data_IF_586208975296
#
_entry.id   IF_586208975296
#
_cell.length_a   1.000
_cell.length_b   1.000
_cell.length_c   1.000
_cell.angle_alpha   90.00
_cell.angle_beta   90.00
_cell.angle_gamma   90.00
#
_symmetry.space_group_name_H-M   'P 1'
#
loop_
_entity.id
_entity.type
_entity.pdbx_description
1 polymer ?
#
# COMPACT_ATOMS: atom_id res chain seq x y z
N UNK A 1 28.92 -47.92 11.13
CA UNK A 1 28.47 -47.96 10.26
C UNK A 1 27.93 -46.97 8.90
N UNK A 2 29.23 -46.57 8.02
CA UNK A 2 29.15 -45.74 7.01
C UNK A 2 28.05 -46.05 5.97
N UNK A 3 27.13 -45.29 5.98
CA UNK A 3 26.26 -45.52 4.50
C UNK A 3 27.21 -44.64 3.42
N UNK A 4 26.72 -45.57 2.65
CA UNK A 4 27.35 -45.45 1.22
C UNK A 4 27.33 -44.38 0.52
N UNK A 5 27.95 -43.54 -0.71
CA UNK A 5 27.78 -42.16 -1.13
C UNK A 5 26.50 -42.61 -2.29
N UNK A 6 25.24 -41.66 -1.45
CA UNK A 6 24.30 -40.53 -2.77
C UNK A 6 25.30 -40.08 -3.37
N UNK A 7 25.46 -39.84 -4.60
CA UNK A 7 25.79 -39.24 -5.75
C UNK A 7 25.32 -38.17 -5.61
N UNK A 8 25.52 -36.72 -5.01
CA UNK A 8 24.94 -35.73 -5.05
C UNK A 8 24.91 -35.08 -4.16
N UNK A 9 24.76 -33.64 -3.62
CA UNK A 9 24.87 -32.62 -2.59
C UNK A 9 23.04 -32.72 -2.19
N UNK A 10 23.23 -33.05 -0.68
CA UNK A 10 22.08 -32.31 0.37
C UNK A 10 22.10 -31.01 0.26
N UNK A 11 20.37 -30.66 -0.19
CA UNK A 11 19.99 -29.48 -0.08
C UNK A 11 19.30 -29.13 1.25
N UNK A 12 19.81 -28.17 2.00
CA UNK A 12 19.12 -27.45 3.17
C UNK A 12 18.47 -26.22 2.89
N UNK A 13 17.25 -25.86 2.95
CA UNK A 13 16.13 -25.02 3.00
C UNK A 13 15.77 -24.23 3.91
N UNK A 14 15.91 -22.95 4.50
CA UNK A 14 16.04 -22.60 6.22
C UNK A 14 14.74 -20.96 5.24
N UNK A 15 13.52 -21.60 5.43
CA UNK A 15 12.51 -20.23 5.68
C UNK A 15 13.02 -19.09 6.83
N UNK A 16 12.48 -17.76 6.41
CA UNK A 16 12.43 -17.06 7.60
C UNK A 16 13.81 -17.22 8.27
N UNK A 17 14.98 -16.97 8.01
CA UNK A 17 15.87 -17.37 9.14
C UNK A 17 16.05 -16.41 9.91
N UNK A 18 15.25 -14.98 9.30
CA UNK A 18 15.66 -13.64 10.45
C UNK A 18 14.42 -13.58 11.55
N UNK A 19 13.94 -14.48 11.75
CA UNK A 19 13.14 -15.08 12.47
C UNK A 19 14.27 -16.29 13.77
N UNK A 20 15.34 -16.64 13.34
CA UNK A 20 16.12 -17.40 14.24
C UNK A 20 16.47 -16.44 15.36
N UNK A 21 17.01 -16.83 16.41
CA UNK A 21 17.93 -16.72 17.54
C UNK A 21 18.93 -16.14 17.12
N UNK A 22 19.73 -15.64 17.54
CA UNK A 22 21.24 -15.52 17.40
C UNK A 22 22.35 -16.17 17.80
N UNK A 23 21.68 -16.38 18.89
CA UNK A 23 22.30 -18.29 19.41
C UNK A 23 22.03 -19.49 18.34
N UNK A 24 21.02 -19.49 18.16
CA UNK A 24 20.68 -20.74 16.90
C UNK A 24 21.28 -20.28 15.27
N UNK A 25 21.34 -18.76 14.98
CA UNK A 25 22.26 -18.58 14.28
C UNK A 25 23.79 -18.94 14.11
N UNK A 26 24.53 -18.50 15.44
CA UNK A 26 25.56 -19.09 15.37
C UNK A 26 26.12 -20.33 15.44
N UNK A 27 24.77 -21.09 15.93
CA UNK A 27 25.55 -22.59 15.66
C UNK A 27 24.91 -22.83 14.06
N UNK A 28 24.14 -22.69 13.40
CA UNK A 28 23.65 -22.40 12.16
C UNK A 28 24.92 -22.34 11.61
N UNK A 29 25.70 -21.04 11.91
CA UNK A 29 27.29 -21.00 10.95
C UNK A 29 28.25 -21.70 10.98
N UNK A 30 28.14 -22.63 12.19
CA UNK A 30 29.10 -23.48 12.62
C UNK A 30 28.65 -25.11 11.45
N UNK A 31 27.91 -25.02 11.38
CA UNK A 31 27.17 -26.61 10.69
C UNK A 31 27.34 -26.15 9.39
N UNK A 32 27.40 -24.86 8.71
CA UNK A 32 27.64 -24.75 7.26
C UNK A 32 28.69 -24.68 7.38
N UNK A 33 29.92 -24.15 7.98
CA UNK A 33 31.16 -24.45 7.78
C UNK A 33 31.53 -25.94 7.75
N UNK A 34 31.05 -26.90 8.68
CA UNK A 34 31.45 -28.26 8.66
C UNK A 34 30.72 -28.69 7.83
N UNK A 35 29.73 -28.67 6.98
CA UNK A 35 29.18 -29.62 6.13
C UNK A 35 29.12 -28.70 4.97
N UNK A 36 29.79 -27.87 4.24
CA UNK A 36 29.94 -27.04 2.70
C UNK A 36 30.26 -27.82 1.92
N UNK A 37 31.39 -29.20 1.97
CA UNK A 37 31.19 -30.15 0.87
C UNK A 37 30.34 -31.30 0.79
N UNK A 38 29.39 -31.52 1.21
CA UNK A 38 28.42 -32.18 1.23
C UNK A 38 26.99 -31.98 1.29
N UNK A 39 26.93 -30.38 1.96
CA UNK A 39 25.56 -29.92 1.84
C UNK A 39 25.47 -28.28 1.28
N UNK A 40 24.20 -28.33 0.46
CA UNK A 40 24.52 -27.23 -0.04
C UNK A 40 23.21 -26.01 0.93
N UNK A 41 23.33 -24.91 1.53
CA UNK A 41 22.29 -24.12 2.11
C UNK A 41 21.41 -22.99 1.26
N UNK A 42 20.25 -22.61 1.69
CA UNK A 42 19.45 -21.87 1.34
C UNK A 42 18.91 -20.88 2.21
N UNK A 43 19.23 -19.94 2.23
CA UNK A 43 18.62 -19.07 3.56
C UNK A 43 17.43 -18.02 2.78
N UNK A 44 16.41 -17.89 3.21
CA UNK A 44 15.06 -17.34 2.41
C UNK A 44 15.13 -16.45 4.10
N UNK A 45 15.27 -15.11 3.79
CA UNK A 45 15.03 -13.83 4.90
C UNK A 45 14.48 -12.63 4.28
N UNK A 46 13.22 -11.87 5.28
CA UNK A 46 12.92 -11.01 4.60
C UNK A 46 13.55 -9.32 5.21
N UNK A 47 14.63 -9.37 6.22
CA UNK A 47 15.71 -8.92 6.82
C UNK A 47 16.50 -8.77 6.85
N UNK A 48 17.56 -8.75 5.99
CA UNK A 48 19.19 -9.44 5.85
C UNK A 48 19.80 -8.35 7.12
N UNK A 49 19.48 -7.16 7.40
CA UNK A 49 20.12 -6.82 8.79
C UNK A 49 19.71 -7.48 10.25
N UNK A 50 18.71 -8.60 10.35
CA UNK A 50 18.79 -9.43 11.41
C UNK A 50 19.61 -10.90 11.23
N UNK A 51 20.12 -11.01 9.89
CA UNK A 51 21.17 -11.77 10.03
C UNK A 51 22.13 -11.60 10.26
N UNK A 52 23.20 -12.41 11.17
CA UNK A 52 24.88 -12.40 11.65
C UNK A 52 25.48 -11.90 10.41
N UNK A 53 26.20 -10.96 10.53
CA UNK A 53 27.33 -10.69 9.05
C UNK A 53 28.57 -11.66 9.52
N UNK A 54 28.11 -12.82 9.80
CA UNK A 54 28.92 -14.25 9.77
C UNK A 54 28.21 -15.40 8.92
N UNK A 55 26.80 -15.41 9.03
CA UNK A 55 25.89 -16.18 8.22
C UNK A 55 26.34 -15.37 6.80
N UNK A 56 26.39 -14.04 6.36
CA UNK A 56 26.34 -13.25 5.43
C UNK A 56 27.11 -13.54 4.50
N UNK A 57 28.56 -13.23 5.35
CA UNK A 57 29.56 -14.10 4.71
C UNK A 57 29.89 -14.87 3.79
N UNK A 58 29.31 -16.24 4.41
CA UNK A 58 29.37 -17.42 3.98
C UNK A 58 28.28 -17.89 2.77
N UNK A 59 27.41 -16.81 2.60
CA UNK A 59 26.35 -17.51 1.21
C UNK A 59 26.43 -16.40 0.57
N UNK A 60 26.28 -16.43 -1.03
CA UNK A 60 25.92 -15.38 -2.20
C UNK A 60 24.72 -15.28 -1.87
N UNK A 61 25.24 -13.94 -1.81
CA UNK A 61 23.92 -12.77 -1.57
C UNK A 61 22.39 -12.63 -2.59
N UNK A 62 21.66 -13.49 -2.74
CA UNK A 62 20.46 -12.96 -3.82
C UNK A 62 19.04 -11.82 -3.33
N UNK A 63 19.42 -10.96 -3.90
CA UNK A 63 18.02 -9.82 -3.70
C UNK A 63 16.80 -9.57 -4.20
N UNK A 64 15.80 -9.86 -3.96
CA UNK A 64 14.68 -10.29 -4.90
C UNK A 64 13.60 -8.90 -4.02
N UNK A 65 13.84 -8.00 -5.24
CA UNK A 65 12.89 -6.96 -5.07
C UNK A 65 11.47 -6.89 -5.48
N UNK A 66 10.56 -5.70 -5.21
CA UNK A 66 9.23 -6.04 -5.68
C UNK A 66 9.12 -6.07 -7.34
N UNK A 67 8.08 -7.04 -7.86
CA UNK A 67 8.35 -6.83 -8.71
C UNK A 67 7.77 -5.87 -9.87
N UNK A 68 8.15 -5.56 -11.31
CA UNK A 68 7.91 -4.27 -11.82
C UNK A 68 6.54 -4.95 -12.75
N UNK A 69 5.55 -3.72 -13.25
CA UNK A 69 4.20 -4.31 -13.99
C UNK A 69 4.45 -5.10 -14.72
N UNK A 70 5.64 -5.02 -15.98
CA UNK A 70 5.81 -5.34 -17.23
C UNK A 70 6.30 -7.34 -16.56
N UNK A 71 6.36 -7.86 -15.91
CA UNK A 71 6.49 -9.06 -15.35
C UNK A 71 5.59 -9.72 -14.71
N UNK A 72 4.74 -8.72 -14.16
CA UNK A 72 3.18 -8.97 -13.60
C UNK A 72 2.38 -9.34 -14.00
N UNK A 73 2.36 -8.81 -15.31
CA UNK A 73 0.90 -8.60 -16.28
C UNK A 73 1.06 -9.87 -16.88
N UNK A 74 1.66 -10.25 -17.43
CA UNK A 74 2.08 -11.46 -18.82
C UNK A 74 1.62 -12.99 -17.55
N UNK A 75 2.31 -12.97 -16.08
CA UNK A 75 1.93 -13.69 -15.43
C UNK A 75 0.50 -13.76 -14.55
N UNK A 76 -0.11 -12.98 -14.22
CA UNK A 76 -1.48 -12.71 -14.38
C UNK A 76 -2.31 -12.76 -15.30
N UNK A 77 -1.87 -12.39 -16.72
CA UNK A 77 -2.18 -13.15 -17.80
C UNK A 77 -2.82 -14.94 -18.06
N UNK A 78 -1.45 -14.84 -17.89
CA UNK A 78 -1.41 -16.92 -17.66
C UNK A 78 -2.59 -17.24 -16.81
N UNK A 79 -2.75 -17.22 -15.65
CA UNK A 79 -3.34 -17.45 -14.40
C UNK A 79 -4.71 -17.16 -15.18
N UNK A 80 -5.26 -15.78 -15.63
CA UNK A 80 -6.70 -15.48 -15.63
C UNK A 80 -6.99 -16.30 -16.68
N UNK A 81 -6.31 -16.90 -17.82
CA UNK A 81 -6.62 -17.64 -18.81
C UNK A 81 -6.64 -19.22 -18.79
N UNK A 82 -6.17 -19.48 -17.46
CA UNK A 82 -5.83 -21.06 -17.23
C UNK A 82 -7.33 -21.10 -16.04
N UNK A 83 -8.05 -20.13 -15.50
CA UNK A 83 -8.85 -20.24 -14.79
C UNK A 83 -10.36 -19.30 -15.26
N UNK A 84 -9.92 -19.16 -16.61
CA UNK A 84 -11.42 -18.55 -17.18
C UNK A 84 -11.41 -17.56 -16.80
N UNK A 85 -11.20 -16.40 -15.97
CA UNK A 85 -11.55 -15.41 -15.39
C UNK A 85 -11.99 -14.48 -16.04
N UNK A 86 -13.37 -13.31 -16.10
CA UNK A 86 -13.31 -12.42 -16.31
C UNK A 86 -13.03 -11.33 -15.95
N UNK A 87 -12.05 -10.20 -16.51
CA UNK A 87 -11.10 -9.68 -16.20
C UNK A 87 -10.76 -7.88 -17.22
N UNK A 88 -11.51 -6.66 -16.83
CA UNK A 88 -11.48 -6.09 -17.70
C UNK A 88 -9.97 -5.12 -17.49
N UNK A 89 -9.67 -4.58 -18.49
CA UNK A 89 -8.56 -3.96 -18.61
C UNK A 89 -7.97 -3.08 -17.40
N UNK A 90 -9.28 -2.28 -17.02
CA UNK A 90 -8.85 -1.02 -15.41
C UNK A 90 -8.87 -2.08 -14.34
N UNK A 91 -9.39 -2.94 -14.61
CA UNK A 91 -9.42 -4.29 -13.42
C UNK A 91 -7.97 -4.73 -13.27
N UNK A 92 -7.28 -4.63 -13.93
CA UNK A 92 -6.26 -5.21 -14.16
C UNK A 92 -5.15 -4.33 -13.96
N UNK A 93 -5.45 -3.19 -14.10
CA UNK A 93 -4.48 -1.62 -14.31
C UNK A 93 -4.63 -1.62 -11.95
N UNK A 94 -5.90 -1.74 -11.97
CA UNK A 94 -5.84 -1.50 -10.64
C UNK A 94 -5.35 -2.66 -9.51
N UNK A 95 -5.72 -3.29 -10.05
CA UNK A 95 -4.71 -5.21 -9.74
C UNK A 95 -3.25 -4.76 -9.36
N UNK A 96 -2.59 -4.67 -10.55
CA UNK A 96 -1.32 -4.40 -10.66
C UNK A 96 -1.06 -2.90 -9.35
N UNK A 97 -1.81 -1.66 -9.42
CA UNK A 97 -1.50 -0.92 -8.70
C UNK A 97 -1.09 -1.18 -7.25
N UNK A 98 -2.86 -1.79 -6.40
CA UNK A 98 -2.54 -2.30 -5.72
C UNK A 98 -1.60 -3.22 -4.75
N UNK A 99 -1.10 -4.12 -5.87
CA UNK A 99 -0.84 -4.84 -5.35
C UNK A 99 1.05 -4.69 -5.10
N UNK A 100 1.51 -3.55 -5.65
CA UNK A 100 2.61 -2.55 -5.00
C UNK A 100 4.29 -3.43 -5.32
N UNK A 101 3.79 -4.58 -6.60
CA UNK A 101 4.70 -5.63 -6.57
C UNK A 101 4.90 -7.00 -5.99
N UNK A 102 3.68 -6.85 -4.82
CA UNK A 102 3.60 -8.13 -4.45
C UNK A 102 2.86 -9.30 -5.39
N UNK A 103 3.50 -10.51 -5.89
CA UNK A 103 2.51 -11.06 -6.75
C UNK A 103 1.34 -12.04 -6.16
N UNK A 104 1.63 -12.14 -4.62
CA UNK A 104 1.13 -13.10 -3.89
C UNK A 104 -0.36 -12.10 -3.27
N UNK A 105 0.16 -10.80 -3.27
CA UNK A 105 -1.12 -10.01 -2.98
C UNK A 105 -1.91 -9.83 -4.44
N UNK A 106 -1.40 -9.60 -5.41
CA UNK A 106 -1.87 -9.48 -6.66
C UNK A 106 -2.94 -10.79 -6.75
N UNK A 107 -2.19 -12.13 -6.72
CA UNK A 107 -3.13 -13.08 -6.76
C UNK A 107 -4.66 -12.99 -5.87
N UNK A 108 -3.88 -13.20 -4.31
CA UNK A 108 -5.00 -13.27 -3.80
C UNK A 108 -6.02 -12.16 -3.84
N UNK A 109 -5.93 -11.14 -4.22
CA UNK A 109 -7.17 -10.19 -4.75
C UNK A 109 -7.67 -10.70 -5.62
N UNK A 110 -7.37 -10.62 -6.81
CA UNK A 110 -7.44 -11.31 -8.10
C UNK A 110 -8.83 -12.83 -7.84
N UNK A 111 -8.37 -13.52 -6.89
CA UNK A 111 -9.03 -14.49 -6.63
C UNK A 111 -10.34 -13.80 -5.72
N UNK A 112 -9.97 -13.01 -4.84
CA UNK A 112 -11.55 -12.62 -3.88
C UNK A 112 -12.04 -11.75 -4.63
N UNK A 113 -11.69 -10.96 -5.74
CA UNK A 113 -12.51 -9.99 -6.60
C UNK A 113 -13.54 -10.99 -7.25
N UNK A 114 -12.94 -12.11 -8.00
CA UNK A 114 -13.52 -12.89 -8.76
C UNK A 114 -14.89 -13.89 -7.89
N UNK A 115 -14.35 -14.59 -7.07
CA UNK A 115 -15.36 -15.00 -6.25
C UNK A 115 -16.26 -14.39 -5.61
N UNK A 116 -16.46 -12.72 -5.21
CA UNK A 116 -17.24 -11.93 -5.09
C UNK A 116 -18.48 -11.69 -6.06
N UNK A 117 -17.85 -10.92 -6.55
CA UNK A 117 -18.81 -10.13 -8.03
C UNK A 117 -18.88 -10.46 -9.33
N UNK A 118 -17.98 -12.21 -9.62
CA UNK A 118 -17.55 -13.01 -10.76
C UNK A 118 -16.66 -12.22 -12.25
N UNK A 119 -16.69 -10.86 -11.96
CA UNK A 119 -16.21 -9.86 -12.51
C UNK A 119 -14.94 -9.26 -11.90
N UNK A 120 -13.86 -8.90 -12.32
CA UNK A 120 -13.11 -8.28 -12.49
C UNK A 120 -12.74 -6.79 -12.85
N UNK A 121 -13.38 -5.94 -11.92
CA UNK A 121 -13.39 -4.54 -12.69
C UNK A 121 -12.94 -3.38 -11.52
N UNK A 122 -12.09 -2.14 -12.22
CA UNK A 122 -11.78 -1.46 -11.07
C UNK A 122 -12.53 -1.30 -9.43
N UNK A 123 -13.58 -0.78 -9.99
CA UNK A 123 -14.61 0.00 -8.81
C UNK A 123 -14.53 -1.88 -7.78
N UNK A 124 -14.76 -3.13 -8.01
CA UNK A 124 -15.02 -4.09 -7.44
C UNK A 124 -13.11 -4.60 -6.55
N UNK A 125 -12.33 -4.56 -7.40
CA UNK A 125 -11.28 -4.85 -6.57
C UNK A 125 -10.76 -3.78 -5.44
N UNK A 126 -11.37 -1.98 -5.86
CA UNK A 126 -10.90 -1.60 -4.45
C UNK A 126 -12.06 -1.99 -3.65
N UNK A 127 -13.53 -2.03 -4.11
CA UNK A 127 -14.40 -2.35 -2.77
C UNK A 127 -13.81 -3.98 -2.04
N UNK A 128 -12.99 -4.74 -2.98
CA UNK A 128 -12.75 -6.01 -1.77
C UNK A 128 -11.85 -5.98 -1.19
N UNK A 129 -10.46 -4.86 -1.46
CA UNK A 129 -9.75 -4.12 -0.90
C UNK A 129 -10.16 -3.19 0.42
N UNK A 130 -10.94 -2.73 0.73
CA UNK A 130 -11.31 -1.48 1.29
C UNK A 130 -11.21 -0.54 1.09
N UNK A 131 -9.63 -0.71 -0.04
CA UNK A 131 -9.07 0.75 0.05
C UNK A 131 -10.51 1.85 -0.92
N UNK A 132 -9.89 2.98 -0.44
CA UNK A 132 -10.77 4.43 -0.91
C UNK A 132 -10.66 4.36 -2.78
N UNK A 133 -11.39 4.79 -3.10
CA UNK A 133 -11.62 5.61 -4.28
C UNK A 133 -10.72 6.54 -4.62
N UNK A 134 -10.66 7.35 -5.46
CA UNK A 134 -10.27 8.17 -5.98
C UNK A 134 -11.11 9.48 -5.72
N UNK A 135 -12.28 9.30 -5.82
CA UNK A 135 -13.78 10.02 -5.77
C UNK A 135 -13.98 10.00 -4.23
N UNK A 136 -13.94 9.10 -3.82
CA UNK A 136 -14.14 9.43 -2.09
C UNK A 136 -13.00 10.41 -1.39
N UNK A 137 -11.76 9.89 -1.98
CA UNK A 137 -10.91 10.38 -1.25
C UNK A 137 -11.07 12.85 -2.19
N UNK A 138 -11.71 12.69 -2.98
CA UNK A 138 -11.79 13.73 -3.73
C UNK A 138 -12.86 14.66 -2.30
N UNK A 139 -13.89 14.07 -2.11
CA UNK A 139 -15.24 14.25 -1.16
C UNK A 139 -14.24 14.51 -0.04
N UNK A 140 -14.02 13.94 0.87
CA UNK A 140 -13.15 13.61 2.07
C UNK A 140 -12.72 14.83 2.10
N UNK A 141 -11.70 15.22 1.01
CA UNK A 141 -10.87 16.60 0.96
C UNK A 141 -11.75 17.73 0.66
N UNK A 142 -12.83 17.64 -0.01
CA UNK A 142 -14.03 18.68 -0.15
C UNK A 142 -14.62 19.26 1.32
N UNK A 143 -15.08 18.12 1.87
CA UNK A 143 -15.68 18.19 3.04
C UNK A 143 -15.11 18.64 4.27
N UNK A 144 -13.47 18.66 4.45
CA UNK A 144 -12.40 18.61 5.31
C UNK A 144 -11.82 20.24 5.39
N UNK A 145 -11.76 20.86 3.93
CA UNK A 145 -11.81 21.89 3.56
C UNK A 145 -12.91 23.25 3.55
N UNK A 146 -14.37 22.62 2.92
CA UNK A 146 -15.59 23.50 2.74
C UNK A 146 -16.15 23.69 3.66
N UNK A 147 -16.70 22.15 4.48
CA UNK A 147 -17.36 22.01 5.79
C UNK A 147 -16.84 22.76 6.76
N UNK A 148 -18.12 22.73 7.93
CA UNK A 148 -17.85 22.95 9.45
C UNK A 148 -17.60 21.61 10.17
N UNK A 149 -16.63 21.19 11.30
CA UNK A 149 -16.20 20.26 11.87
C UNK A 149 -16.84 19.24 11.67
N UNK A 150 -18.06 19.47 12.22
CA UNK A 150 -19.03 18.41 12.83
C UNK A 150 -19.68 17.88 11.35
N UNK A 151 -20.09 18.44 10.57
CA UNK A 151 -20.34 18.10 9.18
C UNK A 151 -19.30 16.78 8.49
N UNK A 152 -18.26 17.44 8.17
CA UNK A 152 -17.22 17.24 8.33
C UNK A 152 -17.24 15.46 8.88
N UNK A 153 -16.83 15.72 10.01
CA UNK A 153 -16.58 14.42 10.68
C UNK A 153 -17.91 13.71 10.58
N UNK A 154 -18.79 13.74 10.48
CA UNK A 154 -20.43 12.70 10.57
C UNK A 154 -20.15 12.27 9.06
N UNK A 155 -19.67 13.23 7.96
CA UNK A 155 -19.86 12.78 6.48
C UNK A 155 -18.92 11.68 6.23
N UNK A 156 -17.83 12.10 7.09
CA UNK A 156 -16.68 11.25 6.72
C UNK A 156 -16.86 9.50 7.43
N UNK A 157 -17.01 9.84 8.68
CA UNK A 157 -17.33 8.62 9.48
C UNK A 157 -18.66 7.83 9.05
N UNK A 158 -19.65 8.42 8.21
CA UNK A 158 -20.98 7.47 7.33
C UNK A 158 -20.08 6.79 6.17
N UNK A 159 -19.36 7.54 5.75
CA UNK A 159 -18.74 6.77 4.47
C UNK A 159 -17.15 5.45 4.55
N UNK A 160 -16.75 5.78 5.89
CA UNK A 160 -16.04 5.07 6.19
C UNK A 160 -17.03 3.82 6.54
N UNK A 161 -17.96 3.56 7.44
CA UNK A 161 -18.71 2.97 7.86
C UNK A 161 -19.21 2.22 7.01
N UNK A 162 -20.30 3.18 5.66
CA UNK A 162 -20.70 2.52 4.86
C UNK A 162 -19.38 1.68 3.65
N UNK A 163 -18.46 2.19 3.36
CA UNK A 163 -17.59 1.50 2.50
C UNK A 163 -16.40 0.10 3.20
N UNK A 164 -16.39 0.14 4.44
CA UNK A 164 -15.40 -0.15 5.45
C UNK A 164 -14.20 0.01 5.14
N UNK A 165 -14.06 1.88 5.06
CA UNK A 165 -12.74 2.19 4.71
C UNK A 165 -12.03 2.53 6.38
N UNK A 166 -10.54 2.07 6.00
CA UNK A 166 -9.69 2.12 7.01
C UNK A 166 -8.89 3.51 6.97
N UNK A 167 -8.90 4.74 8.13
CA UNK A 167 -8.24 5.73 8.01
C UNK A 167 -7.17 5.75 7.36
N UNK A 168 -6.54 4.80 8.05
CA UNK A 168 -4.55 4.69 7.40
C UNK A 168 -4.61 4.65 5.71
N UNK A 169 -5.62 4.21 5.40
CA UNK A 169 -5.48 4.15 4.00
C UNK A 169 -6.09 5.45 3.31
N UNK A 170 -7.44 6.18 3.74
CA UNK A 170 -7.38 7.55 3.97
C UNK A 170 -6.45 8.69 3.96
N UNK A 171 -5.68 8.30 5.29
CA UNK A 171 -4.17 9.20 5.05
C UNK A 171 -3.46 8.99 4.25
N UNK A 172 -2.98 7.73 3.65
CA UNK A 172 -1.64 7.34 3.19
C UNK A 172 -2.01 7.87 1.78
N UNK A 173 -3.54 8.34 0.70
CA UNK A 173 -4.06 8.84 -0.03
C UNK A 173 -3.87 10.00 -0.35
N UNK A 174 -4.26 11.10 0.97
CA UNK A 174 -4.08 12.27 1.21
C UNK A 174 -2.48 12.84 1.37
N UNK A 175 -1.92 11.79 1.97
CA UNK A 175 -0.89 12.32 2.42
C UNK A 175 0.03 12.70 0.49
N UNK A 176 -0.25 11.32 0.27
CA UNK A 176 -0.03 11.20 -1.20
C UNK A 176 -0.49 12.72 -2.39
N UNK A 177 -1.60 12.99 -2.22
CA UNK A 177 -2.40 13.88 -2.73
C UNK A 177 -1.40 15.37 -2.14
N UNK A 178 -1.13 15.40 -1.23
CA UNK A 178 -0.55 16.75 -0.50
C UNK A 178 0.95 16.76 -0.83
N UNK A 179 1.42 15.52 -0.82
CA UNK A 179 3.28 15.74 -0.95
C UNK A 179 3.06 16.04 -2.84
N UNK A 180 2.38 15.20 -3.73
CA UNK A 180 2.90 15.42 -4.98
C UNK A 180 2.21 17.05 -5.58
N UNK A 181 1.68 17.64 -4.79
CA UNK A 181 1.23 18.83 -5.03
C UNK A 181 0.13 19.22 -6.10
N UNK A 182 -0.50 19.01 -6.25
CA UNK A 182 -1.45 20.23 -7.24
C UNK A 182 -1.28 19.85 -8.33
N UNK A 183 -0.98 18.31 -8.98
CA UNK A 183 -0.09 18.18 -10.49
C UNK A 183 -1.41 17.34 -11.32
N UNK A 184 -1.86 18.55 -12.10
CA UNK A 184 -3.31 18.64 -12.56
C UNK A 184 -3.47 16.72 -13.41
N UNK A 185 -3.22 16.01 -13.05
CA UNK A 185 -3.63 14.58 -13.59
C UNK A 185 -5.21 13.99 -13.31
N UNK A 186 -5.53 15.01 -12.17
CA UNK A 186 -7.09 14.51 -11.83
C UNK A 186 -7.82 15.32 -12.09
N UNK A 187 -7.65 16.62 -12.86
CA UNK A 187 -8.68 17.72 -13.29
C UNK A 187 -8.95 17.02 -14.08
N UNK A 188 -8.07 16.46 -15.28
CA UNK A 188 -8.23 15.18 -16.83
C UNK A 188 -9.82 14.03 -16.38
N UNK A 189 -9.24 13.44 -15.27
CA UNK A 189 -9.81 12.34 -15.37
C UNK A 189 -11.20 12.64 -14.30
N UNK A 190 -11.48 13.69 -13.56
CA UNK A 190 -12.80 13.98 -13.04
C UNK A 190 -13.59 14.55 -14.11
N UNK A 191 -13.06 15.35 -15.18
CA UNK A 191 -13.90 15.65 -16.23
C UNK A 191 -14.19 15.13 -17.69
N UNK A 192 -13.93 13.51 -17.21
CA UNK A 192 -14.40 12.36 -18.03
C UNK A 192 -15.77 11.75 -18.16
N UNK A 193 -16.31 12.17 -16.77
CA UNK A 193 -17.17 11.53 -16.07
C UNK A 193 -18.50 11.90 -16.48
N UNK A 194 -19.76 10.87 -16.74
CA UNK A 194 -21.02 11.45 -17.51
C UNK A 194 -21.72 11.89 -16.25
N UNK A 195 -21.74 11.82 -14.95
CA UNK A 195 -22.78 11.54 -14.30
C UNK A 195 -22.26 12.36 -12.75
N UNK A 196 -21.80 13.63 -13.10
CA UNK A 196 -21.49 14.26 -11.93
C UNK A 196 -22.50 15.50 -11.62
N UNK A 197 -23.23 15.17 -10.50
CA UNK A 197 -24.22 16.28 -10.65
C UNK A 197 -24.11 17.35 -9.33
N UNK A 198 -23.06 18.16 -9.99
CA UNK A 198 -22.45 19.59 -9.37
C UNK A 198 -22.15 20.09 -11.05
N UNK A 199 -22.89 21.23 -11.42
CA UNK A 199 -22.76 22.65 -12.17
C UNK A 199 -21.15 22.74 -12.12
N UNK A 200 -20.50 22.83 -12.98
CA UNK A 200 -19.25 23.00 -13.40
C UNK A 200 -18.43 23.94 -13.34
N UNK A 201 -18.96 25.09 -12.20
CA UNK A 201 -18.56 26.24 -11.89
C UNK A 201 -18.59 26.17 -10.38
N UNK A 202 -18.59 25.15 -9.69
CA UNK A 202 -18.22 24.59 -8.33
C UNK A 202 -17.12 23.69 -7.94
N UNK A 203 -17.00 23.30 -9.15
CA UNK A 203 -15.70 22.31 -9.38
C UNK A 203 -14.59 22.92 -9.39
N UNK A 204 -14.39 24.33 -9.87
CA UNK A 204 -12.83 25.36 -9.80
C UNK A 204 -12.22 25.52 -8.49
N UNK A 205 -12.98 25.22 -7.17
CA UNK A 205 -11.98 24.53 -6.23
C UNK A 205 -11.25 23.69 -5.74
N UNK A 206 -11.74 22.77 -6.60
CA UNK A 206 -10.13 21.65 -6.70
C UNK A 206 -9.51 21.24 -7.90
N UNK A 207 -9.31 22.55 -8.58
CA UNK A 207 -8.39 23.05 -9.51
C UNK A 207 -6.81 23.49 -9.36
N UNK A 208 -6.92 23.57 -8.04
CA UNK A 208 -5.36 24.83 -7.53
C UNK A 208 -5.71 25.00 -6.27
N UNK A 209 -5.42 23.76 -5.26
CA UNK A 209 -5.11 24.25 -3.81
C UNK A 209 -3.58 23.81 -3.48
N UNK A 210 -3.34 24.78 -4.76
CA UNK A 210 -1.76 25.05 -4.39
C UNK A 210 -1.40 25.15 -3.24
N UNK A 211 -1.54 24.82 -1.59
CA UNK A 211 -0.55 25.28 -0.80
C UNK A 211 0.62 26.15 -0.92
N UNK A 212 0.51 27.61 -0.22
CA UNK A 212 1.59 27.88 -0.26
C UNK A 212 2.65 27.36 0.61
N UNK A 213 4.01 26.69 0.15
CA UNK A 213 5.24 26.15 0.56
C UNK A 213 5.44 26.05 2.43
N UNK A 214 5.04 26.75 2.87
CA UNK A 214 5.10 26.99 4.59
C UNK A 214 4.44 26.14 5.01
N UNK A 215 2.99 26.27 4.64
CA UNK A 215 1.62 25.79 4.86
C UNK A 215 1.87 24.71 4.38
N UNK A 216 2.03 24.06 3.30
CA UNK A 216 2.02 22.27 2.76
C UNK A 216 2.91 21.78 4.35
N UNK A 217 3.90 22.09 4.22
CA UNK A 217 5.66 21.46 4.99
C UNK A 217 4.45 21.33 6.24
N UNK A 218 3.80 22.77 7.07
CA UNK A 218 3.21 22.12 8.36
C UNK A 218 2.20 21.06 8.55
N UNK A 219 1.28 21.34 7.20
CA UNK A 219 0.30 20.09 6.84
C UNK A 219 1.12 18.57 6.99
N UNK A 220 1.87 18.16 5.88
CA UNK A 220 3.16 17.93 5.87
C UNK A 220 3.22 17.19 7.46
N UNK A 221 3.61 17.75 8.00
CA UNK A 221 4.40 17.38 9.12
C UNK A 221 3.02 16.62 10.05
N UNK A 222 2.34 17.55 9.97
CA UNK A 222 0.88 17.51 10.94
C UNK A 222 0.39 15.77 10.38
N UNK A 223 0.56 15.44 9.26
CA UNK A 223 0.05 13.96 8.38
C UNK A 223 0.75 13.23 9.08
N UNK A 224 2.21 13.35 8.97
CA UNK A 224 3.22 12.10 9.73
C UNK A 224 2.85 12.02 10.69
N UNK A 225 2.30 12.69 11.72
CA UNK A 225 2.17 12.82 13.27
C UNK A 225 0.83 12.26 13.50
N UNK A 226 0.35 12.22 12.98
CA UNK A 226 -1.11 11.89 12.96
C UNK A 226 -0.75 9.80 12.38
N UNK A 227 -0.27 9.31 10.94
CA UNK A 227 0.00 8.57 11.13
C UNK A 227 0.83 8.01 11.48
N UNK A 228 1.93 7.87 12.23
CA UNK A 228 2.52 7.36 13.84
C UNK A 228 1.81 7.08 14.30
N UNK A 229 1.31 8.05 15.12
CA UNK A 229 -0.25 7.60 16.26
C UNK A 229 -0.61 6.86 15.92
N UNK A 230 -1.35 6.69 14.63
CA UNK A 230 -2.39 5.54 14.34
C UNK A 230 -1.47 4.01 13.96
N UNK A 231 -0.09 4.77 13.44
CA UNK A 231 0.35 3.18 13.84
C UNK A 231 0.70 2.45 15.42
N UNK A 232 0.54 3.47 16.02
CA UNK A 232 1.83 2.86 17.52
C UNK A 232 -0.01 2.44 17.87
N UNK A 233 -1.31 2.36 17.55
CA UNK A 233 -2.62 1.73 18.05
C UNK A 233 -3.08 2.91 18.87
N UNK A 234 -3.32 4.11 18.04
CA UNK A 234 -4.00 5.31 19.04
C UNK A 234 -5.51 5.20 18.44
N UNK A 235 -6.57 5.68 19.05
CA UNK A 235 -7.78 5.51 18.73
C UNK A 235 -8.38 6.85 16.90
N UNK A 236 -8.81 5.59 16.38
CA UNK A 236 -9.13 6.15 15.09
C UNK A 236 -10.04 7.21 15.19
N UNK A 237 -11.38 7.46 16.00
CA UNK A 237 -12.24 8.61 16.03
C UNK A 237 -11.16 10.02 16.10
N UNK A 238 -10.19 9.89 17.40
CA UNK A 238 -9.25 10.68 17.82
C UNK A 238 -8.56 11.23 16.82
N UNK A 239 -7.84 10.00 15.89
CA UNK A 239 -6.93 10.73 14.70
C UNK A 239 -7.73 11.08 13.85
N UNK A 240 -8.93 10.66 13.54
CA UNK A 240 -9.72 11.04 12.39
C UNK A 240 -10.00 13.03 12.55
N UNK A 241 -10.54 12.95 13.86
CA UNK A 241 -11.18 14.40 14.10
C UNK A 241 -9.19 15.57 14.10
N UNK A 242 -8.25 14.83 14.56
CA UNK A 242 -7.23 15.62 14.46
C UNK A 242 -6.56 15.75 12.99
N UNK A 243 -7.23 14.90 12.19
CA UNK A 243 -6.69 15.38 10.78
C UNK A 243 -7.79 16.21 10.21
N UNK A 244 -8.94 16.58 10.55
CA UNK A 244 -9.76 17.54 10.37
C UNK A 244 -9.46 18.25 10.31
N UNK A 245 -9.47 18.52 11.66
CA UNK A 245 -8.90 20.24 12.59
C UNK A 245 -7.21 20.50 11.58
N UNK A 246 -6.36 19.59 11.07
CA UNK A 246 -5.23 19.81 10.47
C UNK A 246 -5.80 20.85 9.30
N UNK A 247 -6.38 19.73 8.14
CA UNK A 247 -7.01 20.93 7.10
C UNK A 247 -7.86 22.03 7.46
N UNK A 248 -8.71 21.97 8.56
CA UNK A 248 -9.07 23.79 8.79
C UNK A 248 -8.30 24.49 9.42
N UNK A 249 -7.42 23.88 10.22
CA UNK A 249 -6.18 25.53 10.64
C UNK A 249 -5.44 25.43 9.13
N UNK A 250 -4.98 24.52 8.71
CA UNK A 250 -4.22 25.20 7.42
C UNK A 250 -5.44 25.81 6.75
N UNK A 251 -6.65 25.62 5.79
CA UNK A 251 -7.54 26.79 5.64
C UNK A 251 -7.69 27.87 6.06
N UNK A 252 -7.61 28.18 7.33
CA UNK A 252 -7.66 29.20 8.11
C UNK A 252 -6.55 30.48 7.82
N UNK A 253 -4.97 29.99 8.17
CA UNK A 253 -3.90 30.02 7.80
C UNK A 253 -3.78 30.38 5.95
N UNK A 254 -4.30 29.90 5.42
CA UNK A 254 -4.04 30.32 3.74
C UNK A 254 -5.12 31.35 3.66
N UNK A 255 -6.61 31.74 4.01
CA UNK A 255 -7.42 33.06 4.40
C UNK A 255 -6.61 34.21 5.23
N UNK A 256 -5.67 33.80 5.86
CA UNK A 256 -5.05 34.82 6.72
C UNK A 256 -3.55 35.23 6.09
N UNK A 257 -2.55 34.45 4.98
CA UNK A 257 -2.18 34.99 4.13
C UNK A 257 -2.63 35.69 2.88
N UNK A 258 -3.81 35.65 2.49
CA UNK A 258 -4.47 35.91 1.14
C UNK A 258 -4.83 37.09 1.67
#
# INVERSE_FOLDING_TARGET
THPLPRKGFKLVILDEADAMTQDAQNALRRVIEKFTENTRFCLICNYLSKIIPALQSRCTRFRFGPLTAELMVPRLQHVIQEEGVDVSEDGMKALVTLSSGDMRRALNILQSTSMAFGKVTEENVYTCTGHPLKSDIANILDWMLNQDFSTAYRKIMELKTLKGLALQDILTEIHLFVHRGGERVWLQMILERPNFPLPLTECFLLSTVDFPPSIRIQLLIKLADIEYRLAAGTSEKIQLSSLIAAFQVTRDLVVAEA
#
